data_IF_960504980538
#
_entry.id   IF_960504980538
#
_cell.length_a   1.000
_cell.length_b   1.000
_cell.length_c   1.000
_cell.angle_alpha   90.00
_cell.angle_beta   90.00
_cell.angle_gamma   90.00
#
_symmetry.space_group_name_H-M   'P 1'
#
loop_
_entity.id
_entity.type
_entity.pdbx_description
1 polymer ?
#
# COMPACT_ATOMS: atom_id res chain seq x y z
N UNK A 1 -31.73 11.66 -8.89
CA UNK A 1 -32.08 9.71 -9.03
C UNK A 1 -30.45 10.19 -8.42
N UNK A 2 -30.57 10.36 -7.30
CA UNK A 2 -29.62 10.40 -5.84
C UNK A 2 -28.98 9.60 -5.60
N UNK A 3 -27.34 9.59 -5.92
CA UNK A 3 -27.08 8.06 -5.36
C UNK A 3 -26.36 8.52 -3.70
N UNK A 4 -27.00 7.72 -3.15
CA UNK A 4 -26.62 7.70 -1.23
C UNK A 4 -25.14 7.15 -1.13
N UNK A 5 -24.51 7.86 -0.96
CA UNK A 5 -22.90 7.48 -0.10
C UNK A 5 -23.35 7.35 1.12
N UNK A 6 -23.98 5.89 1.67
CA UNK A 6 -23.83 5.75 2.52
C UNK A 6 -22.90 4.81 3.05
N UNK A 7 -22.04 5.07 3.78
CA UNK A 7 -20.71 3.90 3.98
C UNK A 7 -19.75 5.24 5.15
N UNK A 8 -20.86 5.98 5.74
CA UNK A 8 -20.27 5.78 7.75
C UNK A 8 -21.03 4.72 7.75
N UNK A 9 -20.04 4.04 8.79
CA UNK A 9 -20.12 4.25 10.62
C UNK A 9 -18.89 2.91 10.76
N UNK A 10 -17.26 3.61 11.29
CA UNK A 10 -16.95 3.06 12.47
C UNK A 10 -17.88 2.73 12.90
N UNK A 11 -18.52 1.55 13.52
CA UNK A 11 -19.33 1.18 14.31
C UNK A 11 -18.78 1.16 15.77
N UNK A 12 -19.33 2.70 16.08
CA UNK A 12 -19.12 2.75 17.62
C UNK A 12 -20.60 2.67 17.90
N UNK A 13 -21.15 1.70 18.41
CA UNK A 13 -22.34 1.59 19.71
C UNK A 13 -22.38 2.61 20.52
N UNK A 14 -23.52 3.09 21.08
CA UNK A 14 -24.12 4.63 21.30
C UNK A 14 -23.61 4.48 22.46
N UNK A 15 -22.86 2.52 23.14
CA UNK A 15 -22.20 2.62 24.66
C UNK A 15 -21.24 2.72 24.37
N UNK A 16 -19.92 3.43 23.68
CA UNK A 16 -18.99 3.75 23.93
C UNK A 16 -17.83 2.50 24.26
N UNK A 17 -17.88 1.01 24.02
CA UNK A 17 -16.89 -0.21 24.12
C UNK A 17 -16.65 -0.14 22.57
N UNK A 18 -15.74 -0.89 22.70
CA UNK A 18 -15.19 -1.43 21.49
C UNK A 18 -15.77 -2.78 21.91
N UNK A 19 -16.51 -3.22 20.43
CA UNK A 19 -17.20 -4.41 20.07
C UNK A 19 -16.71 -5.36 19.39
N UNK A 20 -16.29 -6.78 19.74
CA UNK A 20 -16.17 -7.65 18.77
C UNK A 20 -16.89 -8.12 17.85
N UNK A 21 -17.37 -7.33 16.29
CA UNK A 21 -17.95 -7.79 15.02
C UNK A 21 -18.27 -9.21 14.64
N UNK A 22 -19.57 -9.27 14.79
CA UNK A 22 -19.95 -10.78 14.36
C UNK A 22 -19.53 -11.32 12.95
N UNK A 23 -19.59 -12.26 12.26
CA UNK A 23 -18.96 -12.86 10.76
C UNK A 23 -19.65 -12.03 10.21
N UNK A 24 -20.74 -11.85 9.87
CA UNK A 24 -21.64 -11.42 9.17
C UNK A 24 -21.37 -9.67 8.83
N UNK A 25 -21.11 -9.13 10.29
CA UNK A 25 -20.52 -7.90 10.35
C UNK A 25 -19.25 -7.20 9.85
N UNK A 26 -18.22 -8.39 9.93
CA UNK A 26 -17.20 -8.74 9.42
C UNK A 26 -17.17 -8.21 7.75
N UNK A 27 -17.81 -9.52 7.38
CA UNK A 27 -18.25 -9.53 5.82
C UNK A 27 -18.39 -8.03 5.35
N UNK A 28 -19.70 -7.95 6.07
CA UNK A 28 -20.46 -6.52 5.20
C UNK A 28 -18.95 -4.99 5.64
N UNK A 29 -18.52 -5.39 6.47
CA UNK A 29 -17.45 -3.70 6.93
C UNK A 29 -16.31 -4.28 6.14
N UNK A 30 -15.73 -5.35 5.73
CA UNK A 30 -14.05 -5.99 5.32
C UNK A 30 -14.56 -5.90 4.19
N UNK A 31 -15.68 -6.13 4.06
CA UNK A 31 -15.93 -7.70 2.17
C UNK A 31 -15.48 -6.24 0.94
N UNK A 32 -16.07 -4.56 1.39
CA UNK A 32 -16.33 -3.73 0.47
C UNK A 32 -14.58 -3.27 0.26
N UNK A 33 -14.10 -3.37 1.25
CA UNK A 33 -12.73 -2.48 1.44
C UNK A 33 -11.90 -3.99 0.71
N UNK A 34 -11.64 -5.46 1.23
CA UNK A 34 -11.04 -6.36 0.98
C UNK A 34 -11.13 -6.29 -0.86
N UNK A 35 -12.31 -6.19 -1.18
CA UNK A 35 -12.75 -6.45 -2.68
C UNK A 35 -12.04 -5.43 -3.53
N UNK A 36 -12.13 -4.04 -3.00
CA UNK A 36 -11.68 -2.50 -3.65
C UNK A 36 -10.24 -3.11 -3.55
N UNK A 37 -9.18 -3.35 -2.79
CA UNK A 37 -7.82 -3.40 -2.31
C UNK A 37 -7.23 -4.64 -3.34
N UNK A 38 -8.28 -5.79 -3.25
CA UNK A 38 -8.16 -7.13 -4.47
C UNK A 38 -7.82 -6.27 -5.99
N UNK A 39 -8.64 -5.55 -6.28
CA UNK A 39 -8.67 -5.03 -7.91
C UNK A 39 -7.36 -4.69 -7.66
N UNK A 40 -6.99 -2.96 -6.74
CA UNK A 40 -5.25 -2.65 -6.63
C UNK A 40 -4.56 -3.46 -6.96
N UNK A 41 -4.23 -4.15 -5.83
CA UNK A 41 -3.13 -5.09 -5.53
C UNK A 41 -3.35 -6.03 -7.41
N UNK A 42 -4.63 -6.56 -7.97
CA UNK A 42 -4.27 -7.32 -9.11
C UNK A 42 -3.81 -6.36 -10.62
N UNK A 43 -4.37 -4.58 -10.28
CA UNK A 43 -3.61 -3.95 -11.46
C UNK A 43 -2.10 -4.10 -11.44
N UNK A 44 -1.43 -4.18 -10.04
CA UNK A 44 -0.11 -4.28 -9.95
C UNK A 44 0.82 -5.35 -10.33
N UNK A 45 -0.27 -6.67 -9.84
CA UNK A 45 0.34 -7.89 -9.87
C UNK A 45 -0.50 -8.95 -10.33
N UNK A 46 -0.98 -8.92 -11.61
CA UNK A 46 -1.63 -9.54 -12.88
C UNK A 46 -1.36 -10.74 -13.02
N UNK A 47 -0.56 -11.44 -12.07
CA UNK A 47 -0.67 -12.90 -11.71
C UNK A 47 -0.81 -13.53 -10.94
N UNK A 48 -2.34 -13.17 -9.92
CA UNK A 48 -2.81 -13.48 -9.14
C UNK A 48 -4.78 -13.16 -9.93
N UNK A 49 -5.19 -13.84 -9.38
CA UNK A 49 -6.75 -14.21 -9.35
C UNK A 49 -7.32 -12.85 -8.62
N UNK A 50 -7.82 -12.26 -8.71
CA UNK A 50 -8.52 -11.64 -7.90
C UNK A 50 -10.00 -12.05 -6.82
N UNK A 51 -10.66 -13.18 -7.59
CA UNK A 51 -11.04 -13.98 -6.15
C UNK A 51 -10.26 -14.94 -5.60
N UNK A 52 -9.19 -15.09 -6.13
CA UNK A 52 -8.21 -15.69 -4.46
C UNK A 52 -7.57 -14.39 -3.82
N UNK A 53 -7.16 -13.49 -4.02
CA UNK A 53 -7.27 -12.59 -3.25
C UNK A 53 -8.05 -12.08 -2.04
N UNK A 54 -9.78 -12.21 -2.93
CA UNK A 54 -10.56 -11.60 -1.65
C UNK A 54 -10.96 -12.64 -1.18
N UNK A 55 -11.10 -13.77 -1.19
CA UNK A 55 -10.79 -15.52 -0.49
C UNK A 55 -10.20 -14.86 0.58
N UNK A 56 -8.91 -14.74 0.69
CA UNK A 56 -7.74 -15.31 1.37
C UNK A 56 -7.70 -13.91 2.24
N UNK A 57 -8.42 -12.68 1.83
CA UNK A 57 -8.22 -11.24 2.56
C UNK A 57 -9.72 -11.42 3.53
N UNK A 58 -10.61 -12.37 3.16
CA UNK A 58 -11.69 -12.45 3.75
C UNK A 58 -11.52 -13.49 5.21
N UNK A 59 -11.20 -14.70 4.69
CA UNK A 59 -10.48 -15.44 5.63
C UNK A 59 -9.77 -15.39 6.61
N UNK A 60 -8.91 -14.35 6.41
CA UNK A 60 -8.24 -13.83 7.18
C UNK A 60 -8.21 -12.55 8.21
N UNK A 61 -9.49 -12.28 7.94
CA UNK A 61 -10.13 -10.95 8.91
C UNK A 61 -11.30 -12.19 9.78
N UNK A 62 -11.67 -13.07 9.37
CA UNK A 62 -12.60 -14.25 10.17
C UNK A 62 -11.63 -14.69 10.92
N UNK A 63 -10.60 -14.79 10.45
CA UNK A 63 -10.01 -15.94 11.60
C UNK A 63 -9.48 -14.47 12.86
N UNK A 64 -8.87 -13.34 12.14
CA UNK A 64 -8.02 -12.42 13.13
C UNK A 64 -9.51 -11.90 14.13
N UNK A 65 -11.33 -11.67 13.54
CA UNK A 65 -11.95 -11.62 14.45
C UNK A 65 -12.10 -12.86 15.57
N UNK A 66 -11.72 -14.08 15.47
CA UNK A 66 -11.73 -14.86 17.07
C UNK A 66 -10.35 -14.54 17.86
N UNK A 67 -9.65 -13.36 17.23
CA UNK A 67 -7.91 -13.28 18.07
C UNK A 67 -7.81 -11.43 18.94
N UNK A 68 -9.39 -11.28 18.45
CA UNK A 68 -9.38 -10.02 18.66
C UNK A 68 -9.78 -9.38 19.78
N UNK A 69 -9.06 -8.70 20.44
CA UNK A 69 -9.25 -8.43 21.91
C UNK A 69 -9.42 -6.80 22.22
N UNK A 70 -11.19 -6.56 22.57
CA UNK A 70 -11.54 -5.31 22.36
C UNK A 70 -10.61 -4.33 23.63
N UNK A 71 -10.16 -4.92 24.69
CA UNK A 71 -9.53 -3.85 25.61
C UNK A 71 -8.43 -3.33 25.84
N UNK A 72 -7.79 -3.70 24.43
CA UNK A 72 -6.34 -3.11 23.98
C UNK A 72 -6.63 -1.34 23.29
N UNK A 73 -7.96 -1.19 23.25
CA UNK A 73 -8.40 0.19 22.51
C UNK A 73 -7.91 0.19 21.48
N UNK A 74 -7.99 -1.19 20.62
CA UNK A 74 -7.40 -0.68 18.60
C UNK A 74 -8.46 -1.14 18.28
N UNK A 75 -9.43 -0.23 17.21
CA UNK A 75 -10.71 -0.58 16.78
C UNK A 75 -10.24 -1.81 15.78
N UNK A 76 -11.31 -2.77 15.87
CA UNK A 76 -10.99 -4.16 15.03
C UNK A 76 -10.94 -3.97 13.63
N UNK A 77 -11.15 -2.88 12.53
CA UNK A 77 -10.79 -2.59 11.29
C UNK A 77 -9.59 -1.91 11.33
N UNK A 78 -9.08 -1.33 12.24
CA UNK A 78 -7.60 -0.68 12.08
C UNK A 78 -6.50 -2.18 12.68
N UNK A 79 -6.92 -2.82 13.27
CA UNK A 79 -6.24 -4.69 13.81
C UNK A 79 -6.19 -5.27 12.97
N UNK A 80 -6.77 -5.49 12.02
CA UNK A 80 -7.12 -6.20 10.80
C UNK A 80 -6.43 -5.75 9.28
N UNK A 81 -6.35 -4.45 9.55
CA UNK A 81 -5.93 -3.81 7.63
C UNK A 81 -4.48 -4.43 7.67
N UNK A 82 -3.53 -4.52 8.05
CA UNK A 82 -2.01 -4.81 7.68
C UNK A 82 -1.95 -6.33 7.60
N UNK A 83 -2.38 -7.10 8.61
CA UNK A 83 -2.55 -8.60 8.16
C UNK A 83 -3.50 -9.53 6.96
N UNK A 84 -4.27 -8.50 6.81
CA UNK A 84 -5.35 -8.41 5.83
C UNK A 84 -4.48 -8.30 4.42
N UNK A 85 -4.26 -7.14 4.46
CA UNK A 85 -3.31 -6.36 3.18
C UNK A 85 -2.33 -8.01 3.29
N UNK A 86 -1.27 -8.08 4.14
CA UNK A 86 0.40 -9.06 4.11
C UNK A 86 -0.80 -10.48 3.25
N UNK A 87 -1.82 -11.41 3.66
CA UNK A 87 -2.08 -11.92 3.22
C UNK A 87 -2.67 -12.27 1.92
N UNK A 88 -2.98 -11.11 1.34
CA UNK A 88 -3.22 -11.06 -0.06
C UNK A 88 -2.09 -11.03 -0.61
N UNK A 89 -1.05 -10.35 -0.17
CA UNK A 89 0.13 -10.00 -1.04
C UNK A 89 0.68 -11.32 -0.88
N UNK A 90 0.92 -12.21 -0.08
CA UNK A 90 1.35 -13.37 0.34
C UNK A 90 0.73 -14.10 -0.78
N UNK A 91 -0.41 -14.28 -0.95
CA UNK A 91 -1.02 -15.49 -1.88
C UNK A 91 -0.43 -14.89 -3.22
N UNK A 92 -0.45 -13.58 -3.56
CA UNK A 92 0.63 -13.33 -4.70
C UNK A 92 1.67 -13.60 -5.13
N UNK A 93 2.78 -13.36 -4.18
CA UNK A 93 4.35 -14.02 -4.00
C UNK A 93 3.83 -15.29 -4.89
N UNK A 94 2.93 -16.62 -4.11
CA UNK A 94 3.21 -17.48 -3.82
C UNK A 94 2.51 -17.83 -5.36
N UNK A 95 1.48 -17.31 -6.19
CA UNK A 95 0.89 -17.59 -6.81
C UNK A 95 2.19 -17.03 -8.64
N UNK A 96 2.65 -15.92 -8.32
CA UNK A 96 3.90 -15.81 -8.75
C UNK A 96 5.17 -16.52 -8.85
N UNK A 97 5.10 -17.12 -7.78
CA UNK A 97 6.25 -17.85 -7.69
C UNK A 97 6.20 -19.31 -8.49
N UNK A 98 4.56 -19.52 -8.35
CA UNK A 98 4.36 -20.74 -9.62
C UNK A 98 4.06 -20.43 -10.95
N UNK A 99 3.55 -19.67 -11.37
CA UNK A 99 3.40 -18.74 -12.59
C UNK A 99 4.79 -18.96 -13.46
N UNK A 100 5.51 -18.29 -13.09
CA UNK A 100 6.87 -18.01 -13.23
C UNK A 100 7.67 -19.74 -13.39
N UNK A 101 7.54 -20.72 -12.38
CA UNK A 101 7.66 -22.14 -12.77
C UNK A 101 7.28 -23.00 -14.01
N UNK A 102 5.71 -22.98 -14.06
CA UNK A 102 4.95 -23.13 -15.22
C UNK A 102 5.20 -22.46 -16.68
N UNK A 103 5.33 -21.45 -16.32
CA UNK A 103 5.94 -20.05 -17.45
C UNK A 103 7.51 -20.78 -17.95
N UNK A 104 8.11 -20.88 -17.31
CA UNK A 104 9.29 -21.78 -16.68
C UNK A 104 9.74 -23.13 -17.61
N UNK A 105 8.59 -24.01 -16.86
CA UNK A 105 8.53 -25.27 -17.97
C UNK A 105 7.83 -25.64 -18.97
N UNK A 106 7.23 -24.63 -19.54
CA UNK A 106 6.23 -24.34 -20.94
C UNK A 106 7.23 -23.56 -21.75
N UNK A 107 8.63 -23.01 -21.18
CA UNK A 107 9.69 -22.10 -22.09
C UNK A 107 11.12 -22.95 -21.89
N UNK A 108 10.83 -24.71 -22.07
CA UNK A 108 11.45 -25.01 -22.87
C UNK A 108 12.00 -24.96 -24.17
N UNK A 109 11.52 -23.88 -24.66
CA UNK A 109 12.39 -23.27 -25.66
C UNK A 109 11.71 -21.83 -26.30
N UNK A 110 12.38 -20.96 -24.83
CA UNK A 110 13.26 -19.63 -25.28
C UNK A 110 13.65 -19.41 -24.02
N UNK A 111 14.59 -18.21 -24.36
CA UNK A 111 15.70 -18.02 -23.27
C UNK A 111 14.99 -16.85 -21.78
N UNK A 112 15.69 -17.47 -20.60
CA UNK A 112 14.96 -17.26 -19.32
C UNK A 112 16.52 -16.29 -19.28
N UNK A 113 16.64 -14.94 -19.97
CA UNK A 113 17.46 -14.00 -19.53
C UNK A 113 16.94 -13.58 -18.11
N UNK A 114 18.01 -14.01 -17.27
CA UNK A 114 17.59 -13.18 -15.87
C UNK A 114 16.64 -11.50 -16.17
N UNK A 115 15.68 -11.12 -14.96
CA UNK A 115 15.42 -9.53 -15.03
C UNK A 115 16.75 -8.93 -15.20
N UNK A 116 16.88 -8.28 -16.41
CA UNK A 116 17.82 -7.11 -16.98
C UNK A 116 18.23 -6.41 -15.62
N UNK A 117 19.77 -6.96 -15.68
CA UNK A 117 20.07 -6.23 -14.44
C UNK A 117 20.20 -4.59 -14.01
N UNK A 118 20.00 -3.96 -15.28
CA UNK A 118 19.27 -2.78 -15.86
C UNK A 118 18.37 -2.28 -15.38
N UNK A 119 17.39 -3.44 -15.50
CA UNK A 119 15.96 -3.06 -15.02
C UNK A 119 15.78 -2.91 -13.44
N UNK A 120 16.31 -3.51 -13.13
CA UNK A 120 16.75 -4.10 -10.96
C UNK A 120 17.77 -2.98 -10.70
N UNK A 121 18.23 -2.48 -11.32
CA UNK A 121 19.40 -0.89 -10.63
C UNK A 121 18.09 -0.05 -10.69
N UNK A 122 17.13 0.05 -12.28
CA UNK A 122 16.64 1.35 -12.58
C UNK A 122 15.43 1.03 -11.16
N UNK A 123 14.91 0.14 -11.14
CA UNK A 123 14.00 0.22 -9.64
C UNK A 123 14.53 0.37 -8.41
N UNK A 124 15.89 0.07 -8.06
CA UNK A 124 16.21 0.50 -6.89
C UNK A 124 16.80 1.32 -6.26
N UNK A 125 17.17 2.55 -7.85
CA UNK A 125 16.81 3.53 -7.71
C UNK A 125 16.01 4.48 -7.52
N UNK A 126 14.88 3.82 -8.41
CA UNK A 126 13.52 4.50 -7.99
C UNK A 126 13.43 4.64 -6.74
N UNK A 127 13.34 3.24 -5.86
CA UNK A 127 12.89 3.24 -4.26
C UNK A 127 14.10 4.26 -3.86
N UNK A 128 15.29 4.64 -3.84
CA UNK A 128 16.04 4.96 -2.93
C UNK A 128 16.04 6.79 -3.24
N UNK A 129 15.75 7.53 -4.32
CA UNK A 129 15.20 8.68 -4.97
C UNK A 129 13.99 8.61 -4.24
N UNK A 130 12.96 7.99 -4.02
CA UNK A 130 11.60 8.37 -3.32
C UNK A 130 11.79 8.13 -1.90
N UNK A 131 12.57 7.32 -1.25
CA UNK A 131 12.85 7.14 0.42
C UNK A 131 13.43 8.38 0.80
N UNK A 132 14.90 9.12 -0.04
CA UNK A 132 15.41 10.26 0.06
C UNK A 132 14.47 11.12 0.19
N UNK A 133 13.95 11.65 -0.70
CA UNK A 133 12.45 12.39 -0.52
C UNK A 133 11.35 12.40 0.76
N UNK A 134 10.97 11.41 1.13
CA UNK A 134 9.78 11.04 1.87
C UNK A 134 11.05 11.69 3.09
N UNK A 135 12.28 11.32 3.16
CA UNK A 135 13.03 12.02 4.50
C UNK A 135 13.34 12.92 4.60
N UNK A 136 13.18 14.05 3.50
CA UNK A 136 13.02 15.23 3.58
C UNK A 136 11.97 16.18 3.86
N UNK A 137 10.59 15.41 3.62
CA UNK A 137 9.21 15.53 3.80
C UNK A 137 9.12 16.64 5.13
N UNK A 138 8.49 17.53 5.80
CA UNK A 138 8.08 18.16 6.85
C UNK A 138 7.38 16.87 7.90
N UNK A 139 7.44 16.95 9.08
CA UNK A 139 7.31 15.56 10.11
C UNK A 139 5.69 15.59 9.64
N UNK A 140 4.42 16.80 9.81
CA UNK A 140 3.22 16.78 8.92
C UNK A 140 2.70 16.16 7.65
N UNK A 141 3.53 16.21 6.69
CA UNK A 141 3.52 16.28 5.83
C UNK A 141 3.80 14.50 5.21
N UNK A 142 4.95 14.15 5.71
CA UNK A 142 5.16 12.28 5.80
C UNK A 142 4.54 11.54 6.86
N UNK A 143 3.95 12.32 7.65
CA UNK A 143 2.93 11.57 8.63
C UNK A 143 1.57 11.51 7.81
N UNK A 144 1.06 12.34 6.97
CA UNK A 144 -0.45 12.69 5.91
C UNK A 144 -0.22 11.25 5.09
N UNK A 145 1.26 11.44 4.33
CA UNK A 145 1.16 10.20 3.57
C UNK A 145 1.14 8.88 3.77
N UNK A 146 2.07 8.89 4.72
CA UNK A 146 2.61 7.67 5.44
C UNK A 146 1.32 7.02 6.02
N UNK A 147 0.52 7.33 6.79
CA UNK A 147 -1.08 7.15 7.23
C UNK A 147 -1.96 7.28 6.21
N UNK A 148 -1.90 7.45 4.96
CA UNK A 148 -2.63 7.66 3.84
C UNK A 148 -2.72 6.63 2.88
N UNK A 149 -1.29 6.18 2.94
CA UNK A 149 -0.51 5.60 1.34
C UNK A 149 -0.18 3.89 2.48
N UNK A 150 0.58 3.63 3.70
CA UNK A 150 0.71 2.26 4.24
C UNK A 150 -0.36 2.05 4.83
N UNK A 151 -1.03 2.98 5.52
CA UNK A 151 -2.04 2.62 6.44
C UNK A 151 -3.62 2.35 6.48
N UNK A 152 -3.78 2.97 4.99
CA UNK A 152 -5.02 2.99 3.91
C UNK A 152 -5.59 3.81 5.10
N UNK A 153 -5.80 4.93 5.34
CA UNK A 153 -6.78 6.01 6.40
C UNK A 153 -7.15 7.07 4.90
N UNK A 154 -8.61 6.98 5.72
CA UNK A 154 -9.10 8.04 4.58
C UNK A 154 -8.74 9.17 5.33
N UNK A 155 -9.16 10.77 4.40
CA UNK A 155 -8.48 11.82 5.21
C UNK A 155 -9.18 11.92 6.34
N UNK A 156 -10.39 12.21 6.24
CA UNK A 156 -11.01 12.15 7.68
C UNK A 156 -10.37 11.75 8.93
N UNK A 157 -10.12 10.28 8.98
CA UNK A 157 -9.31 9.25 9.98
C UNK A 157 -7.90 9.61 10.18
N UNK A 158 -7.16 10.54 8.90
CA UNK A 158 -5.88 11.04 9.15
C UNK A 158 -5.99 11.96 9.78
N UNK A 159 -7.03 13.13 9.79
CA UNK A 159 -7.23 14.11 10.33
C UNK A 159 -7.46 13.72 11.99
N UNK A 160 -8.55 13.45 12.54
CA UNK A 160 -8.65 12.49 13.69
C UNK A 160 -6.99 12.24 14.13
N UNK A 161 -7.02 11.29 13.88
CA UNK A 161 -5.21 10.73 14.44
C UNK A 161 -4.39 11.84 14.42
N UNK A 162 -4.17 12.89 13.91
CA UNK A 162 -3.19 13.88 13.65
C UNK A 162 -3.82 15.31 14.29
N UNK A 163 -4.75 15.08 14.95
CA UNK A 163 -6.09 16.48 15.70
C UNK A 163 -5.79 17.64 14.99
N UNK A 164 -5.87 17.77 13.61
CA UNK A 164 -6.23 18.53 12.40
C UNK A 164 -7.53 18.48 11.59
N UNK A 165 -7.84 19.23 11.33
CA UNK A 165 -8.95 18.99 10.09
C UNK A 165 -9.04 18.73 8.61
N UNK A 166 -10.02 17.50 8.52
CA UNK A 166 -9.72 17.09 7.58
C UNK A 166 -9.47 17.55 5.73
N UNK A 167 -9.39 19.19 5.93
CA UNK A 167 -9.38 19.61 4.98
C UNK A 167 -7.56 20.00 5.06
N UNK A 168 -7.15 20.22 6.26
CA UNK A 168 -5.57 19.85 6.69
C UNK A 168 -4.98 18.88 5.90
N UNK A 169 -5.65 17.79 6.56
CA UNK A 169 -4.77 16.80 6.48
C UNK A 169 -4.74 16.01 4.56
N UNK A 170 -6.03 16.65 3.56
CA UNK A 170 -5.79 17.01 3.19
C UNK A 170 -4.98 17.77 1.69
N UNK A 171 -4.60 18.95 2.34
CA UNK A 171 -3.67 19.81 1.90
C UNK A 171 -1.87 19.50 2.19
N UNK A 172 -2.08 18.62 3.46
CA UNK A 172 -0.58 17.97 3.33
C UNK A 172 -0.66 16.67 2.98
N UNK A 173 -1.36 16.29 2.17
CA UNK A 173 -1.19 14.85 1.36
C UNK A 173 -0.97 15.75 0.06
N UNK A 174 -1.02 16.58 -0.62
CA UNK A 174 -1.37 17.38 -1.76
C UNK A 174 0.38 17.88 -1.53
N UNK A 175 0.54 18.95 -1.11
CA UNK A 175 2.04 19.48 -0.45
C UNK A 175 2.70 18.17 -0.42
N UNK A 176 2.97 17.26 0.15
CA UNK A 176 3.88 15.84 -0.08
C UNK A 176 3.78 15.06 -1.40
N UNK A 177 2.93 15.46 -1.87
CA UNK A 177 2.70 15.01 -3.17
C UNK A 177 3.22 15.62 -4.72
N UNK A 178 3.27 16.76 -3.94
CA UNK A 178 3.74 17.78 -4.69
C UNK A 178 5.47 18.20 -4.72
N UNK A 179 5.88 17.98 -3.43
CA UNK A 179 7.22 17.96 -3.42
C UNK A 179 8.06 16.61 -3.56
N UNK A 180 7.34 15.71 -3.40
CA UNK A 180 7.62 14.06 -3.89
C UNK A 180 7.83 14.29 -5.27
N UNK A 181 6.67 15.06 -6.38
CA UNK A 181 6.33 15.20 -7.64
C UNK A 181 7.68 15.97 -8.24
N UNK A 182 8.20 16.95 -7.66
CA UNK A 182 9.33 18.26 -8.11
C UNK A 182 10.72 17.66 -7.82
N UNK A 183 10.96 16.95 -6.69
CA UNK A 183 12.26 16.21 -6.11
C UNK A 183 12.45 14.86 -7.01
N UNK A 184 11.56 14.26 -7.47
CA UNK A 184 11.38 13.41 -8.47
C UNK A 184 11.53 13.84 -10.04
N UNK A 185 11.01 14.86 -10.19
CA UNK A 185 10.85 15.31 -11.76
C UNK A 185 12.16 16.60 -11.91
N UNK A 186 12.89 16.51 -10.64
CA UNK A 186 14.42 17.28 -10.85
C UNK A 186 15.51 15.99 -11.55
N UNK A 187 14.96 14.86 -11.42
CA UNK A 187 16.11 13.80 -11.16
C UNK A 187 15.83 12.99 -12.75
N UNK A 188 15.52 13.54 -13.57
CA UNK A 188 15.10 12.74 -15.07
C UNK A 188 15.90 11.39 -15.15
N UNK A 189 15.73 10.44 -15.26
CA UNK A 189 16.47 9.13 -15.67
C UNK A 189 17.43 9.07 -16.82
N UNK A 190 18.31 9.71 -16.54
CA UNK A 190 18.97 9.99 -18.30
C UNK A 190 20.30 10.92 -17.96
N UNK A 191 20.19 11.82 -16.90
CA UNK A 191 21.43 12.66 -16.32
C UNK A 191 22.47 11.70 -16.47
N UNK A 192 23.44 11.46 -17.22
CA UNK A 192 24.82 10.91 -16.59
C UNK A 192 25.40 11.75 -16.47
N UNK A 193 25.57 12.70 -16.21
CA UNK A 193 26.69 13.40 -14.74
C UNK A 193 27.95 12.74 -15.06
N UNK A 194 28.59 12.96 -16.26
CA UNK A 194 29.95 12.69 -16.78
C UNK A 194 30.84 13.27 -15.77
N UNK A 195 30.81 12.10 -14.55
CA UNK A 195 32.24 12.58 -14.03
C UNK A 195 33.73 12.78 -14.70
N UNK A 196 33.71 14.08 -15.15
CA UNK A 196 34.52 14.61 -15.59
C UNK A 196 35.86 13.99 -15.03
N UNK A 197 36.61 13.24 -15.87
CA UNK A 197 37.48 12.70 -15.35
C UNK A 197 38.63 13.75 -15.51
N UNK A 198 38.88 14.37 -14.22
CA UNK A 198 40.05 15.72 -14.02
C UNK A 198 41.01 15.11 -13.49
N UNK A 199 41.84 14.14 -14.76
CA UNK A 199 42.90 13.56 -14.48
C UNK A 199 44.08 14.45 -14.40
N UNK A 200 44.36 15.89 -13.93
CA UNK A 200 45.44 16.60 -13.77
C UNK A 200 46.83 16.07 -13.86
N UNK A 201 46.93 15.31 -14.64
CA UNK A 201 48.99 15.50 -14.45
C UNK A 201 49.72 15.71 -13.52
N UNK A 202 50.60 14.09 -12.83
CA UNK A 202 51.78 13.89 -13.06
C UNK A 202 52.78 13.73 -11.75
N UNK A 203 53.55 13.22 -11.59
CA UNK A 203 54.90 14.11 -11.99
C UNK A 203 56.20 12.99 -13.35
#
# INVERSE_FOLDING_TARGET
MTLQTDTDTITADATGGLVVPDPQQVLVEAGTWITRTAWRLHARMPWTEVEDMIQHGVLTALELRDRYDPDRGVPFGVFIKPRVLGAMIDISRRSGSIKRREDSFLAEADDTAPPDALDLIIRCQDVAALAEEIDHLPYQERTAISLFYLEELRNKDVAQIMGITEVQAVRFRERALAQLAEGLGHRQPGQHQEIENTGKQNP
#
